data_IF_442725380636
#
_entry.id   IF_442725380636
#
_cell.length_a   1.000
_cell.length_b   1.000
_cell.length_c   1.000
_cell.angle_alpha   90.00
_cell.angle_beta   90.00
_cell.angle_gamma   90.00
#
_symmetry.space_group_name_H-M   'P 1'
#
loop_
_entity.id
_entity.type
_entity.pdbx_description
1 polymer ?
#
# COMPACT_ATOMS: atom_id res chain seq x y z
N UNK A 1 -19.73 -12.23 -11.86
CA UNK A 1 -18.39 -11.46 -11.40
C UNK A 1 -18.68 -10.32 -10.73
N UNK A 2 -17.69 -9.67 -9.69
CA UNK A 2 -17.64 -8.89 -8.64
C UNK A 2 -16.47 -7.64 -8.95
N UNK A 3 -16.97 -6.56 -8.59
CA UNK A 3 -15.54 -5.25 -8.65
C UNK A 3 -15.17 -5.12 -7.20
N UNK A 4 -13.67 -5.11 -6.72
CA UNK A 4 -13.45 -4.98 -5.77
C UNK A 4 -11.92 -4.00 -5.58
N UNK A 5 -12.27 -3.73 -4.27
CA UNK A 5 -11.14 -2.57 -3.98
C UNK A 5 -9.84 -3.68 -3.63
N UNK A 6 -8.90 -3.74 -3.81
CA UNK A 6 -7.43 -4.23 -3.47
C UNK A 6 -6.72 -3.25 -2.73
N UNK A 7 -6.37 -3.39 -1.66
CA UNK A 7 -5.17 -2.81 -0.73
C UNK A 7 -3.64 -3.71 -0.91
N UNK A 8 -3.46 -3.23 -1.37
CA UNK A 8 -1.74 -4.09 -1.61
C UNK A 8 -0.60 -3.40 -0.91
N UNK A 9 0.38 -4.34 0.20
CA UNK A 9 1.40 -3.79 1.01
C UNK A 9 2.83 -3.77 0.37
N UNK A 10 3.24 -2.99 -0.09
CA UNK A 10 5.29 -2.97 -0.32
C UNK A 10 6.11 -2.74 0.56
N UNK A 11 7.32 -3.26 0.91
CA UNK A 11 8.07 -2.77 1.26
C UNK A 11 9.23 -2.04 0.59
N UNK A 12 9.19 -0.68 0.47
CA UNK A 12 10.56 0.29 -0.36
C UNK A 12 11.61 0.31 0.39
N UNK A 13 12.57 0.01 -0.14
CA UNK A 13 14.11 0.39 0.18
C UNK A 13 14.72 1.57 -0.33
N UNK A 14 15.04 2.65 0.42
CA UNK A 14 15.49 3.92 0.05
C UNK A 14 16.59 4.12 0.27
N UNK A 15 17.58 4.72 -0.04
CA UNK A 15 19.50 4.60 0.20
C UNK A 15 19.38 6.19 -0.04
N UNK A 16 20.51 6.97 0.78
CA UNK A 16 21.05 8.39 1.03
C UNK A 16 19.35 9.16 1.84
N UNK A 17 19.06 8.84 2.94
CA UNK A 17 18.45 9.19 3.69
C UNK A 17 18.47 9.82 4.80
N UNK A 18 18.71 10.60 5.14
CA UNK A 18 18.79 11.10 6.63
C UNK A 18 17.47 10.78 8.01
N UNK A 19 16.12 10.83 7.57
CA UNK A 19 15.41 10.87 8.42
C UNK A 19 14.08 10.42 7.98
N UNK A 20 13.19 9.98 9.25
CA UNK A 20 11.86 8.99 8.39
C UNK A 20 10.95 9.91 7.37
N UNK A 21 10.77 10.84 7.45
CA UNK A 21 10.60 11.86 6.40
C UNK A 21 11.25 11.75 5.14
N UNK A 22 12.28 11.92 5.06
CA UNK A 22 13.23 11.88 3.82
C UNK A 22 12.56 10.71 3.24
N UNK A 23 13.09 9.78 4.85
CA UNK A 23 12.99 8.27 3.86
C UNK A 23 11.47 7.69 3.04
N UNK A 24 9.90 8.41 3.64
CA UNK A 24 9.01 8.45 3.37
C UNK A 24 8.77 9.31 2.01
N UNK A 25 9.47 10.54 1.93
CA UNK A 25 9.21 11.05 1.00
C UNK A 25 9.84 10.30 -0.61
N UNK A 26 11.15 9.58 -0.33
CA UNK A 26 11.98 9.09 -1.35
C UNK A 26 11.05 8.01 -1.98
N UNK A 27 10.44 7.29 -0.78
CA UNK A 27 9.62 6.35 -1.37
C UNK A 27 8.23 5.91 -1.67
N UNK A 28 7.84 7.06 -1.09
CA UNK A 28 6.73 7.66 -1.98
C UNK A 28 6.85 8.23 -3.44
N UNK A 29 7.72 8.86 -3.91
CA UNK A 29 7.94 9.47 -5.12
C UNK A 29 8.59 8.02 -6.20
N UNK A 30 9.22 7.31 -5.28
CA UNK A 30 10.20 6.62 -6.15
C UNK A 30 8.65 5.14 -6.54
N UNK A 31 8.22 5.00 -6.13
CA UNK A 31 6.79 4.11 -6.42
C UNK A 31 5.49 4.80 -7.32
N UNK A 32 5.73 5.97 -6.78
CA UNK A 32 4.39 6.80 -7.88
C UNK A 32 5.27 6.83 -9.21
N UNK A 33 6.32 6.74 -9.07
CA UNK A 33 7.05 7.42 -10.75
C UNK A 33 7.14 5.97 -11.83
N UNK A 34 7.65 4.91 -10.80
CA UNK A 34 7.66 3.46 -10.97
C UNK A 34 5.95 2.74 -11.60
N UNK A 35 5.18 3.37 -11.29
CA UNK A 35 3.78 3.44 -11.70
C UNK A 35 3.20 4.09 -12.73
N UNK A 36 3.59 5.17 -12.33
CA UNK A 36 3.32 6.18 -13.67
C UNK A 36 4.34 5.64 -15.08
N UNK A 37 5.35 5.45 -14.94
CA UNK A 37 6.05 4.67 -16.38
C UNK A 37 5.54 3.55 -16.69
N UNK A 38 4.75 2.90 -16.00
CA UNK A 38 3.72 1.73 -16.78
C UNK A 38 2.48 1.99 -16.67
N UNK A 39 1.84 3.44 -16.59
CA UNK A 39 0.51 3.76 -16.96
C UNK A 39 -0.19 3.38 -15.59
N UNK A 40 0.05 3.14 -14.71
CA UNK A 40 -0.27 2.64 -13.37
C UNK A 40 -0.39 4.00 -12.04
N UNK A 41 -0.94 5.34 -12.73
CA UNK A 41 -1.22 6.37 -12.15
C UNK A 41 -2.65 6.57 -11.11
N UNK A 42 -3.38 5.32 -12.02
CA UNK A 42 -4.67 5.38 -11.40
C UNK A 42 -4.46 4.46 -9.76
N UNK A 43 -3.00 4.06 -9.39
CA UNK A 43 -3.21 2.67 -8.41
C UNK A 43 -2.96 4.60 -7.27
N UNK A 44 -3.73 4.13 -5.91
CA UNK A 44 -3.59 5.28 -4.78
C UNK A 44 -2.41 4.59 -4.01
N UNK A 45 -1.38 5.46 -3.95
CA UNK A 45 -0.12 5.18 -3.11
C UNK A 45 -0.59 5.74 -1.60
N UNK A 46 -0.17 5.10 -0.78
CA UNK A 46 -0.50 5.63 0.67
C UNK A 46 0.95 5.12 1.44
N UNK A 47 1.28 5.72 2.60
CA UNK A 47 2.09 5.14 3.69
C UNK A 47 1.38 4.44 4.37
N UNK A 48 2.14 3.01 4.68
CA UNK A 48 1.51 2.12 5.92
C UNK A 48 1.59 2.40 7.13
N UNK A 49 0.74 1.51 7.94
CA UNK A 49 0.81 1.80 9.29
C UNK A 49 1.29 0.57 9.70
N UNK A 50 2.50 0.67 10.97
CA UNK A 50 2.91 -0.73 12.04
C UNK A 50 2.72 0.00 13.37
N UNK A 51 1.82 -1.94 13.59
CA UNK A 51 2.10 -1.77 15.05
C UNK A 51 3.15 -2.08 16.02
N UNK A 52 3.73 -0.75 16.94
CA UNK A 52 4.62 -1.02 18.16
C UNK A 52 4.53 -2.29 18.56
N UNK A 53 5.61 -3.10 18.82
CA UNK A 53 5.19 -4.71 19.23
C UNK A 53 6.08 -4.58 20.77
N UNK A 54 5.75 -3.54 20.90
CA UNK A 54 6.28 -3.43 22.47
C UNK A 54 4.58 -2.53 23.64
N UNK A 55 4.24 -1.59 23.07
CA UNK A 55 2.80 -1.20 23.43
C UNK A 55 1.93 -1.36 22.57
N UNK A 56 2.14 -2.07 21.79
CA UNK A 56 0.83 -2.02 20.43
C UNK A 56 0.37 -0.55 19.59
N UNK A 57 0.76 0.16 19.74
CA UNK A 57 1.02 1.88 18.96
C UNK A 57 0.73 1.95 17.75
N UNK A 58 0.36 2.32 16.94
CA UNK A 58 0.23 2.40 15.70
C UNK A 58 1.49 3.45 15.37
N UNK A 59 2.11 3.63 14.27
CA UNK A 59 3.56 4.49 13.86
C UNK A 59 3.40 4.08 12.24
N UNK A 60 3.76 5.27 11.59
CA UNK A 60 4.04 5.16 10.15
C UNK A 60 5.16 4.12 9.83
N UNK A 61 4.77 3.15 8.85
CA UNK A 61 5.89 1.98 8.64
C UNK A 61 7.44 2.26 8.12
N UNK A 62 7.88 3.04 8.85
CA UNK A 62 8.97 3.77 8.25
C UNK A 62 10.15 3.53 9.21
N UNK A 63 10.75 3.16 8.64
CA UNK A 63 12.49 2.88 9.71
C UNK A 63 14.11 3.06 9.18
N UNK A 64 14.98 3.78 9.64
CA UNK A 64 15.98 4.15 8.80
C UNK A 64 17.44 3.89 9.71
N UNK A 65 18.05 2.86 9.03
CA UNK A 65 19.35 2.50 9.49
C UNK A 65 20.64 3.19 9.09
N UNK A 66 21.03 3.61 9.53
CA UNK A 66 22.71 4.05 8.52
C UNK A 66 21.72 5.79 7.75
N UNK A 67 21.90 5.36 6.50
CA UNK A 67 21.32 5.95 5.26
C UNK A 67 20.48 4.92 4.50
N UNK A 68 19.86 4.24 5.07
CA UNK A 68 18.85 2.80 4.33
C UNK A 68 17.49 3.20 5.35
N UNK A 69 16.77 3.56 4.50
CA UNK A 69 15.10 3.81 4.86
C UNK A 69 13.99 2.09 4.57
N UNK A 70 13.74 2.17 4.56
CA UNK A 70 12.39 0.55 4.55
C UNK A 70 11.03 1.63 5.22
N UNK A 71 10.78 1.39 3.84
CA UNK A 71 8.87 2.14 4.09
C UNK A 71 8.00 1.57 3.46
N UNK A 72 7.04 0.96 4.26
CA UNK A 72 6.06 0.46 3.57
C UNK A 72 4.76 1.29 3.48
N UNK A 73 4.26 0.79 2.32
CA UNK A 73 3.82 1.43 1.14
C UNK A 73 2.40 0.61 0.77
N UNK A 74 1.15 1.02 1.29
CA UNK A 74 0.02 0.95 0.80
C UNK A 74 -0.64 1.11 -0.68
N UNK A 75 -0.93 0.13 -1.41
CA UNK A 75 -1.15 0.39 -3.35
C UNK A 75 -2.63 -0.07 -3.07
N UNK A 76 -3.46 0.95 -3.32
CA UNK A 76 -4.90 0.71 -3.37
C UNK A 76 -5.03 0.77 -4.78
N UNK A 77 -6.26 -0.19 -5.44
CA UNK A 77 -6.76 -0.41 -6.74
C UNK A 77 -8.04 -1.18 -7.11
N UNK A 78 -8.77 -0.49 -7.82
CA UNK A 78 -9.63 -1.11 -8.17
C UNK A 78 -9.97 -2.25 -9.22
N UNK A 79 -10.25 -3.63 -8.75
CA UNK A 79 -9.83 -4.44 -10.28
C UNK A 79 -11.48 -4.88 -10.32
N UNK A 80 -11.97 -4.70 -11.84
CA UNK A 80 -12.83 -5.26 -12.56
C UNK A 80 -13.26 -5.87 -12.50
N UNK A 81 -14.78 -7.01 -12.68
CA UNK A 81 -15.23 -7.89 -13.34
C UNK A 81 -14.03 -9.09 -12.92
N UNK A 82 -14.03 -9.32 -11.64
CA UNK A 82 -12.99 -10.47 -11.32
C UNK A 82 -14.09 -11.68 -10.69
N UNK A 83 -13.88 -12.72 -11.05
CA UNK A 83 -14.62 -14.13 -10.93
C UNK A 83 -14.63 -14.42 -8.89
N UNK A 84 -13.75 -13.91 -8.44
CA UNK A 84 -13.36 -14.32 -6.81
C UNK A 84 -12.91 -13.34 -6.14
N UNK A 85 -12.55 -13.18 -5.00
CA UNK A 85 -11.63 -12.38 -4.06
C UNK A 85 -9.80 -12.73 -4.96
N UNK A 86 -9.71 -14.05 -4.78
CA UNK A 86 -8.44 -14.72 -5.00
C UNK A 86 -8.25 -14.35 -6.10
N UNK A 87 -9.16 -13.99 -7.29
CA UNK A 87 -8.58 -13.61 -8.88
C UNK A 87 -8.76 -12.60 -8.68
N UNK A 88 -9.30 -11.52 -8.24
CA UNK A 88 -9.08 -10.36 -7.90
C UNK A 88 -7.39 -9.65 -7.29
N UNK A 89 -6.98 -10.21 -5.95
CA UNK A 89 -5.98 -10.41 -5.34
C UNK A 89 -4.69 -10.47 -6.81
N UNK A 90 -4.97 -12.14 -7.44
CA UNK A 90 -4.44 -12.42 -8.87
C UNK A 90 -4.13 -11.21 -9.36
N UNK A 91 -4.68 -10.22 -9.93
CA UNK A 91 -5.20 -9.36 -10.87
C UNK A 91 -4.30 -8.28 -10.12
N UNK A 92 -4.78 -7.67 -9.35
CA UNK A 92 -4.25 -6.89 -8.61
C UNK A 92 -2.68 -6.90 -8.57
N UNK A 93 -1.75 -8.04 -7.74
CA UNK A 93 -0.15 -8.47 -7.78
C UNK A 93 0.22 -8.18 -9.29
N UNK A 94 -0.42 -9.14 -10.34
CA UNK A 94 0.01 -8.81 -11.82
C UNK A 94 0.38 -7.76 -12.14
N UNK A 95 -0.45 -6.92 -12.23
CA UNK A 95 -1.01 -5.15 -12.57
C UNK A 95 0.12 -4.57 -11.66
N UNK A 96 0.42 -4.29 -10.64
CA UNK A 96 1.31 -3.51 -9.98
C UNK A 96 2.55 -4.57 -9.85
N UNK A 97 2.76 -5.45 -10.08
CA UNK A 97 3.93 -6.35 -10.03
C UNK A 97 4.82 -5.20 -11.34
N UNK A 98 3.86 -5.12 -12.30
CA UNK A 98 4.82 -4.64 -13.17
C UNK A 98 5.22 -3.22 -13.17
N UNK A 99 5.37 -2.59 -12.81
CA UNK A 99 5.84 -1.41 -11.98
C UNK A 99 6.97 -1.60 -10.89
N UNK A 100 6.99 -2.98 -10.37
CA UNK A 100 7.20 -3.03 -9.05
C UNK A 100 7.97 -4.62 -8.99
N UNK A 101 8.95 -5.27 -10.54
CA UNK A 101 9.14 -6.31 -10.52
C UNK A 101 10.03 -6.85 -9.66
N UNK A 102 10.58 -6.67 -8.42
CA UNK A 102 11.09 -7.19 -7.59
C UNK A 102 10.85 -6.14 -6.24
N UNK A 103 9.85 -6.21 -5.71
CA UNK A 103 8.94 -5.29 -4.53
C UNK A 103 8.08 -6.61 -3.94
N UNK A 104 8.48 -7.16 -3.15
CA UNK A 104 7.11 -8.26 -2.56
C UNK A 104 5.41 -7.59 -2.19
N UNK A 105 4.99 -8.05 -2.99
CA UNK A 105 3.54 -7.54 -2.70
C UNK A 105 2.48 -8.23 -2.00
N UNK A 106 2.28 -7.75 -0.33
CA UNK A 106 1.25 -8.54 0.34
C UNK A 106 0.01 -8.27 0.26
N UNK A 107 -0.96 -9.06 -0.06
CA UNK A 107 -2.40 -8.66 0.65
C UNK A 107 -2.43 -7.86 1.59
N UNK A 108 -3.02 -6.69 1.67
CA UNK A 108 -3.21 -6.19 3.16
C UNK A 108 -4.60 -6.18 3.23
N UNK A 109 -5.47 -6.16 1.88
CA UNK A 109 -6.80 -5.73 2.59
C UNK A 109 -8.20 -6.10 0.77
N UNK A 110 -8.61 -6.64 1.16
CA UNK A 110 -9.38 -6.81 0.01
C UNK A 110 -11.32 -6.74 -0.19
N UNK A 111 -11.78 -6.20 -0.60
CA UNK A 111 -12.91 -5.86 -0.23
C UNK A 111 -14.15 -5.98 -1.36
N UNK A 112 -15.44 -6.37 -1.77
CA UNK A 112 -16.05 -6.30 -2.90
C UNK A 112 -17.13 -4.99 -2.85
N UNK A 113 -16.92 -4.67 -4.02
CA UNK A 113 -17.90 -3.08 -4.19
C UNK A 113 -19.12 -3.68 -4.74
N UNK A 114 -20.17 -3.56 -3.39
CA UNK A 114 -22.05 -3.56 -3.80
C UNK A 114 -22.38 -2.25 -4.67
N UNK A 115 -22.78 -2.43 -5.81
CA UNK A 115 -23.37 -1.30 -6.15
C UNK A 115 -22.73 -0.35 -7.02
N UNK A 116 -21.67 0.03 -7.09
CA UNK A 116 -20.86 0.65 -7.60
C UNK A 116 -20.68 2.11 -7.32
N UNK A 117 -21.14 2.46 -5.92
CA UNK A 117 -21.11 3.50 -5.06
C UNK A 117 -19.66 3.51 -4.52
N UNK A 118 -19.37 4.34 -4.99
CA UNK A 118 -17.70 4.72 -4.41
C UNK A 118 -18.26 5.21 -2.93
N UNK A 119 -18.07 4.95 -1.91
CA UNK A 119 -17.65 5.25 -0.78
C UNK A 119 -15.81 5.58 -0.86
N UNK A 120 -15.79 7.12 -0.27
CA UNK A 120 -14.98 7.54 -0.40
C UNK A 120 -13.90 6.96 0.87
N UNK A 121 -13.82 6.15 1.49
CA UNK A 121 -13.06 5.67 2.79
C UNK A 121 -11.83 5.11 1.78
N UNK A 122 -10.73 6.26 2.69
CA UNK A 122 -9.38 5.84 2.93
C UNK A 122 -9.51 4.56 3.63
N UNK A 123 -8.39 4.28 3.88
CA UNK A 123 -7.55 3.60 4.91
C UNK A 123 -8.12 4.17 6.07
N UNK A 124 -8.85 4.11 6.96
CA UNK A 124 -8.76 4.09 8.09
C UNK A 124 -7.79 3.61 8.75
N UNK A 125 -6.28 4.53 9.03
CA UNK A 125 -5.71 3.18 9.84
C UNK A 125 -6.53 2.86 11.24
N UNK A 126 -7.47 1.42 11.67
CA UNK A 126 -8.33 1.55 12.32
C UNK A 126 -7.82 2.11 13.43
N UNK A 127 -9.16 3.32 13.75
CA UNK A 127 -8.99 4.28 15.17
C UNK A 127 -9.84 3.25 16.04
N UNK A 128 -9.80 1.71 16.02
CA UNK A 128 -10.07 0.80 17.07
C UNK A 128 -9.46 1.50 18.30
N UNK A 129 -10.17 2.37 18.93
CA UNK A 129 -11.09 2.08 20.35
C UNK A 129 -9.68 2.47 21.58
N UNK A 130 -9.65 3.78 21.83
CA UNK A 130 -10.51 4.05 22.96
C UNK A 130 -9.42 3.61 24.39
N UNK A 131 -8.84 4.85 24.78
CA UNK A 131 -8.75 5.03 25.95
C UNK A 131 -8.06 4.17 27.00
N UNK A 132 -6.94 4.19 27.91
CA UNK A 132 -6.10 4.21 29.30
C UNK A 132 -5.23 2.88 29.27
#
# INVERSE_FOLDING_TARGET
>A
MGDYIVVLEAPIIVKDVESVEEAIEAAVNKVMTALEKEKLDFVRVELGYSKCPVCGAHFESAFVVGNIGLVGIYLTLKVFNAQSLEHAERIAKAVVGKALKKVPLKLFEIRELHDGREENNGIEAGENETNA
#
